data_IF_029800596574
#
_entry.id   IF_029800596574
#
_cell.length_a   1.000
_cell.length_b   1.000
_cell.length_c   1.000
_cell.angle_alpha   90.00
_cell.angle_beta   90.00
_cell.angle_gamma   90.00
#
_symmetry.space_group_name_H-M   'P 1'
#
loop_
_entity.id
_entity.type
_entity.pdbx_description
1 polymer ?
#
# COMPACT_ATOMS: atom_id res chain seq x y z
N UNK A 1 54.13 29.10 32.11
CA UNK A 1 55.23 30.03 31.44
C UNK A 1 54.65 31.29 30.73
N UNK A 2 54.86 32.23 30.75
CA UNK A 2 54.03 33.72 30.37
C UNK A 2 55.00 34.34 29.61
N UNK A 3 54.36 35.46 28.76
CA UNK A 3 54.93 36.47 28.26
C UNK A 3 55.45 36.44 27.31
N UNK A 4 55.20 37.21 25.96
CA UNK A 4 55.38 38.34 25.07
C UNK A 4 56.56 38.78 24.36
N UNK A 5 56.61 39.38 23.12
CA UNK A 5 56.88 40.80 22.63
C UNK A 5 56.91 40.79 21.02
N UNK A 6 57.01 41.97 20.13
CA UNK A 6 56.82 43.10 20.46
C UNK A 6 56.91 43.95 19.04
N UNK A 7 56.20 44.61 18.46
CA UNK A 7 56.38 45.81 18.14
C UNK A 7 57.04 45.50 16.39
N UNK A 8 57.03 46.70 15.36
CA UNK A 8 56.65 47.73 14.91
C UNK A 8 56.71 48.00 13.67
N UNK A 9 55.30 48.25 12.87
CA UNK A 9 55.76 49.68 11.65
C UNK A 9 56.57 50.33 11.04
N UNK A 10 56.82 50.98 9.77
CA UNK A 10 56.95 51.46 9.29
C UNK A 10 56.25 51.38 7.67
N UNK A 11 55.04 52.30 7.18
CA UNK A 11 54.80 53.65 6.94
C UNK A 11 56.12 54.04 6.49
N UNK A 12 56.02 54.92 4.91
CA UNK A 12 54.99 55.28 4.37
C UNK A 12 55.38 55.67 2.97
N UNK A 13 54.28 56.32 2.57
CA UNK A 13 54.54 57.65 1.25
C UNK A 13 55.10 57.05 -0.30
N UNK A 14 54.49 57.58 -1.50
CA UNK A 14 53.18 58.58 -1.19
C UNK A 14 53.18 58.28 -2.91
N UNK A 15 51.60 58.22 -3.48
CA UNK A 15 51.02 58.51 -4.36
C UNK A 15 51.87 59.93 -5.59
N UNK A 16 51.39 58.69 -6.96
CA UNK A 16 50.01 59.96 -7.64
C UNK A 16 49.63 58.81 -8.71
N UNK A 17 48.26 59.15 -8.94
CA UNK A 17 47.62 58.76 -10.24
C UNK A 17 47.14 57.95 -10.72
N UNK A 18 45.80 57.56 -11.55
CA UNK A 18 44.86 57.95 -11.64
C UNK A 18 43.67 56.98 -11.73
N UNK A 19 42.42 57.75 -11.66
CA UNK A 19 41.34 56.75 -11.76
C UNK A 19 41.16 55.54 -13.14
N UNK A 20 40.99 54.65 -12.59
CA UNK A 20 39.99 53.52 -13.83
C UNK A 20 39.32 52.41 -12.60
N UNK A 21 37.97 52.95 -13.02
CA UNK A 21 36.71 52.29 -12.37
C UNK A 21 37.15 50.81 -11.36
N UNK A 22 36.54 50.80 -10.39
CA UNK A 22 35.88 49.28 -9.96
C UNK A 22 34.79 48.88 -11.08
N UNK A 23 35.32 47.38 -11.48
CA UNK A 23 34.38 46.63 -11.67
C UNK A 23 34.64 45.52 -11.28
N UNK A 24 33.49 45.28 -10.26
CA UNK A 24 33.46 44.14 -9.37
C UNK A 24 32.63 42.93 -10.57
N UNK A 25 33.64 42.68 -11.41
CA UNK A 25 33.20 41.09 -11.81
C UNK A 25 32.84 40.12 -11.01
N UNK A 26 31.36 39.89 -10.47
CA UNK A 26 30.66 39.15 -9.97
C UNK A 26 30.87 37.92 -11.13
N UNK A 27 32.08 37.25 -11.76
CA UNK A 27 32.01 36.12 -12.19
C UNK A 27 30.89 35.27 -12.42
N UNK A 28 29.96 35.35 -13.45
CA UNK A 28 28.64 34.76 -13.12
C UNK A 28 28.96 33.21 -12.64
N UNK A 29 28.95 32.50 -11.38
CA UNK A 29 29.43 31.21 -11.33
C UNK A 29 28.53 30.22 -12.40
N UNK A 30 29.16 29.54 -12.71
CA UNK A 30 28.39 28.66 -13.69
C UNK A 30 27.36 27.75 -13.49
N UNK A 31 26.56 27.41 -13.63
CA UNK A 31 25.66 26.39 -12.86
C UNK A 31 25.79 24.75 -12.73
N UNK A 32 27.03 24.40 -13.25
CA UNK A 32 28.13 23.59 -12.27
C UNK A 32 28.19 23.68 -11.28
N UNK A 33 29.24 24.98 -11.32
CA UNK A 33 29.64 25.73 -10.08
C UNK A 33 28.66 25.52 -8.48
N UNK A 34 27.42 25.70 -9.14
CA UNK A 34 26.60 26.39 -7.88
C UNK A 34 26.08 24.87 -7.71
N UNK A 35 25.89 23.73 -8.70
CA UNK A 35 25.65 22.88 -8.17
C UNK A 35 26.64 21.42 -7.18
N UNK A 36 28.14 22.35 -7.81
CA UNK A 36 29.10 21.28 -7.02
C UNK A 36 29.29 22.11 -5.37
N UNK A 37 28.80 23.36 -5.20
CA UNK A 37 28.94 23.97 -3.79
C UNK A 37 27.60 23.56 -2.91
N UNK A 38 26.72 23.37 -3.98
CA UNK A 38 25.66 23.12 -3.07
C UNK A 38 25.36 21.83 -2.49
N UNK A 39 26.17 20.67 -3.44
CA UNK A 39 26.15 19.25 -3.25
C UNK A 39 26.73 19.33 -1.89
N UNK A 40 27.87 19.78 -2.03
CA UNK A 40 29.55 20.06 -0.32
C UNK A 40 28.83 20.46 0.37
N UNK A 41 28.15 21.73 0.25
CA UNK A 41 27.02 22.02 1.64
C UNK A 41 25.90 21.60 2.42
N UNK A 42 25.33 20.77 1.22
CA UNK A 42 23.82 20.72 1.61
C UNK A 42 23.82 19.03 2.32
N UNK A 43 24.87 18.53 1.96
CA UNK A 43 25.24 16.80 1.88
C UNK A 43 26.68 16.56 2.32
N UNK A 44 26.87 17.00 3.93
CA UNK A 44 28.41 16.82 4.68
C UNK A 44 28.62 15.41 4.10
N UNK A 45 27.44 14.42 4.58
CA UNK A 45 28.08 13.04 5.11
C UNK A 45 28.48 12.50 4.03
N UNK A 46 28.19 12.87 2.52
CA UNK A 46 28.73 12.58 1.35
C UNK A 46 29.74 13.02 0.91
N UNK A 47 30.65 12.58 0.07
CA UNK A 47 31.82 12.59 -0.47
C UNK A 47 31.73 12.63 -2.24
N UNK A 48 31.61 13.63 -2.03
CA UNK A 48 32.27 13.86 -3.74
C UNK A 48 32.73 14.61 -4.76
N UNK A 49 33.16 13.48 -5.76
CA UNK A 49 34.24 13.85 -6.31
C UNK A 49 33.65 14.27 -8.32
N UNK A 50 34.45 15.18 -8.75
CA UNK A 50 33.66 15.72 -10.13
C UNK A 50 35.08 15.51 -11.23
N UNK A 51 34.83 14.31 -12.15
CA UNK A 51 36.32 14.54 -12.85
C UNK A 51 35.22 13.36 -14.22
N UNK A 52 36.47 13.74 -15.15
CA UNK A 52 36.03 13.02 -16.68
C UNK A 52 35.90 11.30 -16.40
N UNK A 53 35.08 10.16 -16.52
CA UNK A 53 35.40 9.15 -16.07
C UNK A 53 36.02 8.22 -17.22
N UNK A 54 37.03 8.17 -17.07
CA UNK A 54 37.93 6.97 -18.25
C UNK A 54 38.83 5.83 -18.11
N UNK A 55 36.95 5.41 -18.15
CA UNK A 55 37.02 4.16 -18.19
C UNK A 55 37.57 3.32 -16.97
N UNK A 56 38.48 3.89 -15.54
CA UNK A 56 39.17 2.98 -14.93
C UNK A 56 38.83 3.54 -13.45
N UNK A 57 37.37 2.96 -13.54
CA UNK A 57 36.88 3.55 -12.19
C UNK A 57 37.03 2.10 -11.02
N UNK A 58 37.35 1.12 -11.41
CA UNK A 58 37.73 -0.10 -10.62
C UNK A 58 39.47 0.47 -10.10
N UNK A 59 40.39 1.00 -10.55
CA UNK A 59 41.10 1.82 -9.94
C UNK A 59 41.14 2.73 -8.84
N UNK A 60 40.10 3.93 -9.29
CA UNK A 60 39.72 4.88 -8.04
C UNK A 60 38.61 4.20 -7.22
N UNK A 61 38.13 3.32 -7.39
CA UNK A 61 36.68 2.65 -6.39
C UNK A 61 38.21 1.81 -5.30
N UNK A 62 39.12 1.11 -5.64
CA UNK A 62 39.99 0.89 -4.47
C UNK A 62 41.00 1.85 -4.08
N UNK A 63 41.40 3.07 -4.12
CA UNK A 63 42.14 4.25 -3.24
C UNK A 63 40.89 4.64 -2.33
N UNK A 64 39.64 4.76 -2.65
CA UNK A 64 38.54 5.65 -2.29
C UNK A 64 38.31 4.72 -0.40
N UNK A 65 37.98 5.36 0.53
CA UNK A 65 37.43 4.55 1.63
C UNK A 65 36.63 5.43 1.80
N UNK A 66 35.23 4.94 2.89
CA UNK A 66 34.41 5.37 3.09
C UNK A 66 33.16 4.90 2.74
N UNK A 67 31.82 4.94 3.14
CA UNK A 67 30.61 4.28 2.75
C UNK A 67 29.62 5.00 1.71
N UNK A 68 30.30 6.85 1.96
CA UNK A 68 29.06 7.37 1.24
C UNK A 68 30.18 7.95 -0.15
N UNK A 69 30.69 7.24 -0.93
CA UNK A 69 31.01 8.46 -2.27
C UNK A 69 30.07 8.38 -3.35
N UNK A 70 30.22 9.57 -4.21
CA UNK A 70 29.51 9.74 -5.27
C UNK A 70 30.68 10.64 -5.92
N UNK A 71 30.64 9.79 -7.43
CA UNK A 71 31.78 10.37 -8.44
C UNK A 71 29.92 10.72 -9.41
N UNK A 72 30.41 12.22 -9.40
CA UNK A 72 29.47 13.33 -10.96
C UNK A 72 30.38 13.01 -12.08
N UNK A 73 30.49 13.31 -13.65
CA UNK A 73 30.77 12.99 -14.32
C UNK A 73 30.72 14.46 -14.37
N UNK A 74 31.88 15.39 -14.85
CA UNK A 74 31.63 16.24 -15.21
C UNK A 74 31.02 16.85 -16.51
N UNK A 75 31.09 16.41 -17.46
CA UNK A 75 30.08 16.41 -18.95
C UNK A 75 28.76 16.67 -18.40
N UNK A 76 28.34 15.68 -17.67
CA UNK A 76 26.82 15.57 -17.22
C UNK A 76 26.44 16.84 -16.40
N UNK A 77 27.28 17.21 -15.44
CA UNK A 77 27.06 18.62 -14.40
C UNK A 77 26.70 19.49 -15.29
N UNK A 78 27.59 19.83 -16.63
CA UNK A 78 27.80 21.21 -17.13
C UNK A 78 26.64 20.84 -18.86
N UNK A 79 25.79 19.79 -18.96
CA UNK A 79 24.42 19.68 -19.53
C UNK A 79 22.87 20.10 -18.78
N UNK A 80 22.98 20.06 -17.38
CA UNK A 80 22.35 20.17 -16.46
C UNK A 80 21.74 21.89 -15.70
N UNK A 81 20.88 22.22 -15.59
CA UNK A 81 20.27 23.34 -14.74
C UNK A 81 20.52 23.36 -13.15
N UNK A 82 20.98 24.50 -12.90
CA UNK A 82 21.07 24.53 -11.08
C UNK A 82 19.55 24.16 -10.37
N UNK A 83 18.53 24.48 -10.68
CA UNK A 83 17.25 24.23 -10.22
C UNK A 83 16.85 22.72 -10.91
N UNK A 84 17.11 22.09 -11.99
CA UNK A 84 16.10 20.86 -12.27
C UNK A 84 16.90 20.09 -11.42
N UNK A 85 18.39 19.94 -11.33
CA UNK A 85 19.30 19.19 -10.69
C UNK A 85 18.97 19.02 -9.11
N UNK A 86 18.80 20.35 -8.52
CA UNK A 86 18.34 20.27 -6.74
C UNK A 86 16.88 19.79 -7.04
N UNK A 87 15.88 20.31 -7.66
CA UNK A 87 14.42 19.28 -7.67
C UNK A 87 14.47 18.27 -7.70
N UNK A 88 15.57 17.72 -8.49
CA UNK A 88 15.20 16.25 -8.78
C UNK A 88 16.11 14.99 -8.67
N UNK A 89 17.64 15.81 -9.17
CA UNK A 89 18.85 15.03 -8.74
C UNK A 89 19.04 14.37 -7.72
N UNK A 90 20.03 15.82 -7.11
CA UNK A 90 20.14 15.48 -6.12
C UNK A 90 19.23 14.91 -4.71
N UNK A 91 18.22 15.24 -4.54
CA UNK A 91 17.26 14.09 -3.91
C UNK A 91 17.23 12.50 -4.01
N UNK A 92 17.17 12.49 -5.19
CA UNK A 92 17.38 10.94 -5.97
C UNK A 92 18.46 10.26 -5.67
N UNK A 93 19.77 11.25 -5.94
CA UNK A 93 21.48 10.50 -5.21
C UNK A 93 21.13 10.15 -3.83
N UNK A 94 20.89 10.94 -3.28
CA UNK A 94 20.97 10.56 -1.71
C UNK A 94 20.05 9.55 -0.94
N UNK A 95 19.00 9.54 -2.17
CA UNK A 95 18.28 8.65 -1.57
C UNK A 95 18.54 6.87 -2.05
N UNK A 96 18.75 7.07 -3.19
CA UNK A 96 20.17 5.85 -3.81
C UNK A 96 20.86 5.30 -3.12
N UNK A 97 22.20 6.60 -2.67
CA UNK A 97 23.44 5.80 -2.39
C UNK A 97 22.67 5.03 -0.94
N UNK A 98 21.43 5.80 0.16
CA UNK A 98 21.44 5.14 1.44
C UNK A 98 20.65 3.95 1.34
N UNK A 99 20.26 3.33 -0.33
CA UNK A 99 19.48 2.04 -0.54
C UNK A 99 20.48 1.22 -1.01
N UNK A 100 21.40 1.84 -1.91
CA UNK A 100 22.46 1.06 -2.33
C UNK A 100 23.49 0.39 -0.57
N UNK A 101 23.80 1.13 0.16
CA UNK A 101 24.22 1.24 1.29
C UNK A 101 24.52 -0.02 2.16
N UNK A 102 22.37 -0.27 2.26
CA UNK A 102 21.80 -1.19 3.21
C UNK A 102 21.67 -2.42 2.67
N UNK A 103 21.90 -2.64 1.19
CA UNK A 103 22.00 -3.70 -0.21
C UNK A 103 23.35 -4.22 0.60
N UNK A 104 24.34 -2.93 0.04
CA UNK A 104 25.80 -3.61 0.19
C UNK A 104 26.56 -4.10 1.85
N UNK A 105 25.93 -3.36 2.53
CA UNK A 105 25.90 -3.75 3.98
C UNK A 105 25.60 -5.38 4.02
N UNK A 106 24.01 -5.74 3.80
CA UNK A 106 23.77 -6.88 3.57
C UNK A 106 24.59 -7.98 2.81
N UNK A 107 24.58 -7.67 1.82
CA UNK A 107 25.82 -8.75 0.82
C UNK A 107 27.26 -9.07 1.84
N UNK A 108 27.78 -7.72 2.18
CA UNK A 108 29.14 -8.05 2.51
C UNK A 108 29.00 -8.78 3.90
N UNK A 109 27.56 -8.76 4.72
CA UNK A 109 27.20 -9.97 5.92
C UNK A 109 27.22 -11.45 5.59
N UNK A 110 26.54 -11.29 4.58
CA UNK A 110 26.23 -12.74 3.94
C UNK A 110 27.85 -13.47 3.66
N UNK A 111 28.52 -12.40 2.65
CA UNK A 111 29.72 -13.29 2.42
C UNK A 111 30.87 -13.06 3.76
N UNK A 112 30.66 -12.51 4.90
CA UNK A 112 31.09 -12.90 5.95
C UNK A 112 32.51 -11.58 5.56
N UNK A 113 32.51 -10.57 5.05
CA UNK A 113 33.63 -9.59 4.39
C UNK A 113 32.87 -8.56 5.44
N UNK A 114 34.30 -7.24 5.90
CA UNK A 114 33.90 -6.41 5.57
C UNK A 114 34.04 -4.99 4.74
N UNK A 115 33.42 -4.26 4.56
CA UNK A 115 33.10 -3.02 3.12
C UNK A 115 34.55 -2.30 3.75
N UNK A 116 35.14 -2.03 2.72
CA UNK A 116 36.01 -0.92 2.81
C UNK A 116 35.62 0.56 2.04
N UNK A 117 34.80 0.12 0.84
CA UNK A 117 34.25 1.21 0.43
C UNK A 117 33.03 0.97 -0.13
N UNK A 118 31.82 2.40 -0.57
CA UNK A 118 30.69 2.35 -1.27
C UNK A 118 30.93 3.39 -2.12
N UNK A 119 30.51 3.24 -3.59
CA UNK A 119 29.82 4.88 -3.69
C UNK A 119 28.94 4.45 -5.26
N UNK A 120 28.32 5.17 -5.54
CA UNK A 120 27.37 5.84 -7.35
C UNK A 120 28.12 6.73 -7.76
N UNK A 121 28.58 6.19 -9.12
CA UNK A 121 29.08 6.67 -10.13
C UNK A 121 27.71 7.46 -11.32
N UNK A 122 27.83 8.75 -11.42
CA UNK A 122 27.02 9.00 -12.38
C UNK A 122 27.38 9.71 -13.66
N UNK A 123 27.56 8.83 -14.97
CA UNK A 123 28.01 8.89 -15.75
C UNK A 123 27.55 10.15 -17.37
N UNK A 124 28.25 10.40 -18.03
CA UNK A 124 28.30 11.27 -19.13
C UNK A 124 26.10 11.89 -19.39
N UNK A 125 25.65 10.47 -19.36
CA UNK A 125 24.29 10.30 -19.10
C UNK A 125 23.18 10.71 -18.93
N UNK A 126 23.56 10.58 -17.28
CA UNK A 126 23.09 10.60 -16.06
C UNK A 126 22.51 9.31 -15.74
N UNK A 127 23.18 8.01 -15.97
CA UNK A 127 22.81 6.94 -15.70
C UNK A 127 24.17 6.62 -14.87
N UNK A 128 22.80 5.86 -13.33
CA UNK A 128 23.50 5.25 -12.00
C UNK A 128 24.70 4.10 -11.38
N UNK A 129 25.72 3.88 -12.13
CA UNK A 129 26.32 2.75 -11.73
C UNK A 129 27.22 2.95 -10.55
N UNK A 130 26.98 1.58 -9.38
CA UNK A 130 27.68 1.33 -8.46
C UNK A 130 28.81 0.34 -7.99
N UNK A 131 29.50 0.78 -6.97
CA UNK A 131 30.33 -0.41 -6.52
C UNK A 131 30.83 -0.36 -5.10
N UNK A 132 31.24 -1.77 -4.54
CA UNK A 132 31.52 -1.73 -3.26
C UNK A 132 32.94 -2.58 -3.40
N UNK A 133 33.84 -1.81 -2.77
CA UNK A 133 34.90 -2.65 -2.32
C UNK A 133 35.03 -3.27 -0.64
N UNK A 134 35.20 -4.56 -0.73
CA UNK A 134 35.64 -5.39 0.68
C UNK A 134 36.91 -6.12 0.85
N UNK A 135 37.32 -5.87 1.79
CA UNK A 135 38.31 -6.80 2.58
C UNK A 135 38.42 -7.97 2.29
N UNK A 136 39.50 -8.22 1.88
CA UNK A 136 40.34 -9.66 1.55
C UNK A 136 39.88 -10.64 3.05
N UNK A 137 39.27 -11.93 2.84
CA UNK A 137 38.80 -12.49 4.31
C UNK A 137 39.87 -12.16 5.23
N UNK A 138 39.31 -12.29 6.73
CA UNK A 138 39.63 -12.72 8.15
C UNK A 138 39.63 -13.71 8.04
N UNK A 139 40.47 -14.74 7.75
CA UNK A 139 40.47 -16.56 8.17
C UNK A 139 39.47 -16.81 9.61
N UNK A 140 39.86 -16.04 10.16
CA UNK A 140 39.26 -15.88 11.60
C UNK A 140 37.85 -15.85 11.61
N UNK A 141 37.15 -15.08 10.98
CA UNK A 141 36.02 -14.76 11.24
C UNK A 141 35.49 -16.51 9.95
N UNK A 142 35.39 -16.70 8.99
CA UNK A 142 35.58 -17.89 8.35
C UNK A 142 35.65 -19.07 8.97
N UNK A 143 36.75 -19.40 10.20
CA UNK A 143 37.18 -20.56 10.95
C UNK A 143 36.11 -21.03 11.55
N UNK A 144 35.61 -19.68 12.85
CA UNK A 144 34.23 -19.98 13.81
C UNK A 144 33.28 -19.87 12.87
N UNK A 145 32.84 -19.94 11.45
CA UNK A 145 31.39 -20.28 10.94
C UNK A 145 32.05 -21.86 10.65
N UNK A 146 33.32 -21.97 9.79
CA UNK A 146 33.01 -22.99 9.67
C UNK A 146 33.31 -24.29 10.68
N UNK A 147 33.83 -23.99 11.78
CA UNK A 147 33.80 -24.93 13.25
C UNK A 147 32.41 -25.14 13.61
N UNK A 148 31.54 -24.39 13.60
CA UNK A 148 30.08 -24.12 14.03
C UNK A 148 29.66 -24.71 12.75
N UNK A 149 29.27 -24.97 11.52
CA UNK A 149 28.88 -25.86 10.23
C UNK A 149 29.62 -26.84 10.57
N UNK A 150 30.53 -27.61 11.08
CA UNK A 150 31.40 -28.33 11.13
C UNK A 150 30.56 -29.24 12.74
N UNK A 151 30.58 -28.36 13.62
CA UNK A 151 29.65 -29.12 14.79
C UNK A 151 28.04 -29.20 14.47
N UNK A 152 27.85 -28.57 14.06
CA UNK A 152 26.29 -28.69 13.58
C UNK A 152 26.04 -29.99 12.39
N UNK A 153 27.04 -30.25 11.48
CA UNK A 153 27.30 -31.42 10.77
C UNK A 153 27.98 -32.87 11.68
N UNK A 154 28.68 -33.02 12.81
CA UNK A 154 29.07 -33.77 13.19
C UNK A 154 28.05 -34.15 14.46
N UNK A 155 26.95 -33.20 14.51
CA UNK A 155 25.73 -33.52 15.57
C UNK A 155 25.12 -34.20 14.52
N UNK A 156 24.89 -33.66 13.65
CA UNK A 156 23.86 -34.27 12.66
C UNK A 156 24.47 -35.79 12.26
N UNK A 157 25.83 -35.92 12.66
CA UNK A 157 26.31 -37.29 12.22
C UNK A 157 26.54 -38.34 13.90
N UNK A 158 26.31 -37.81 14.43
CA UNK A 158 25.87 -38.43 15.91
C UNK A 158 24.54 -39.09 16.00
N UNK A 159 23.56 -38.39 15.31
CA UNK A 159 22.12 -38.92 15.19
C UNK A 159 21.95 -40.32 14.73
N UNK A 160 21.76 -41.64 14.88
CA UNK A 160 20.84 -42.77 14.81
C UNK A 160 20.68 -42.63 13.43
N UNK A 161 20.92 -43.27 12.04
CA UNK A 161 20.52 -43.41 11.14
C UNK A 161 18.84 -43.14 11.01
N UNK A 162 18.39 -43.74 11.14
CA UNK A 162 16.46 -43.81 11.27
C UNK A 162 16.38 -42.48 12.04
N UNK A 163 17.06 -42.04 13.27
CA UNK A 163 16.58 -40.47 13.87
C UNK A 163 16.59 -39.36 12.35
N UNK A 164 18.37 -39.60 12.32
CA UNK A 164 18.56 -38.48 11.15
C UNK A 164 17.06 -37.94 10.06
N UNK A 165 17.29 -39.31 9.52
CA UNK A 165 16.02 -39.81 8.09
C UNK A 165 14.51 -39.58 8.67
N UNK A 166 14.36 -39.32 10.07
CA UNK A 166 13.17 -38.84 10.47
C UNK A 166 12.90 -37.46 10.77
N UNK A 167 14.07 -37.23 11.45
CA UNK A 167 14.23 -35.12 11.74
C UNK A 167 13.89 -34.78 10.20
N UNK A 168 14.57 -34.91 8.81
CA UNK A 168 14.78 -34.79 7.51
C UNK A 168 13.17 -34.96 7.01
N UNK A 169 12.44 -35.65 7.37
CA UNK A 169 10.95 -36.02 6.50
C UNK A 169 9.86 -35.28 7.88
N UNK A 170 10.59 -34.71 8.70
CA UNK A 170 9.98 -34.65 9.81
C UNK A 170 9.99 -32.80 9.76
N UNK A 171 9.88 -32.40 8.55
CA UNK A 171 8.78 -30.80 8.99
C UNK A 171 7.67 -31.19 8.46
N UNK A 172 7.42 -31.04 10.25
CA UNK A 172 5.84 -31.64 10.48
C UNK A 172 4.91 -30.36 10.24
N UNK A 173 4.39 -30.78 8.67
CA UNK A 173 2.85 -29.59 8.57
C UNK A 173 2.26 -29.25 9.57
N UNK A 174 2.69 -28.30 10.75
CA UNK A 174 1.24 -28.24 11.58
C UNK A 174 -0.15 -27.77 11.17
N UNK A 175 -0.90 -28.63 10.61
CA UNK A 175 -2.35 -28.50 10.65
C UNK A 175 -3.04 -28.74 11.78
N UNK A 176 -3.53 -27.25 12.72
CA UNK A 176 -4.08 -27.36 13.92
C UNK A 176 -5.53 -27.62 13.44
N UNK A 177 -6.05 -28.31 13.82
CA UNK A 177 -8.43 -28.56 13.60
C UNK A 177 -8.65 -27.73 14.60
N UNK A 178 -8.39 -27.55 15.42
CA UNK A 178 -8.97 -26.69 16.59
C UNK A 178 -9.09 -25.27 16.20
N UNK A 179 -7.75 -24.65 16.47
CA UNK A 179 -7.61 -23.63 15.78
C UNK A 179 -8.32 -23.39 14.58
N UNK A 180 -8.89 -24.30 13.68
CA UNK A 180 -9.00 -23.70 12.73
C UNK A 180 -11.03 -23.63 12.56
N UNK A 181 -11.48 -24.18 13.21
CA UNK A 181 -12.41 -24.10 13.77
C UNK A 181 -13.06 -23.32 14.45
N UNK A 182 -11.91 -22.86 15.58
CA UNK A 182 -12.48 -21.39 16.26
C UNK A 182 -12.12 -20.69 15.63
N UNK A 183 -11.35 -20.24 14.71
CA UNK A 183 -11.09 -18.89 13.04
C UNK A 183 -12.77 -19.30 12.39
N UNK A 184 -13.25 -20.81 12.38
CA UNK A 184 -14.65 -20.58 11.61
C UNK A 184 -15.78 -20.41 12.50
N UNK A 185 -15.51 -20.29 13.72
CA UNK A 185 -16.51 -20.05 14.45
C UNK A 185 -16.67 -18.54 14.55
N UNK A 186 -15.48 -17.83 14.93
CA UNK A 186 -15.63 -15.97 15.16
C UNK A 186 -16.21 -15.32 13.86
N UNK A 187 -16.02 -16.07 12.84
CA UNK A 187 -16.01 -15.52 11.40
C UNK A 187 -17.71 -14.85 11.59
N UNK A 188 -17.86 -13.42 11.17
CA UNK A 188 -19.20 -13.20 11.66
C UNK A 188 -19.85 -13.43 10.15
N UNK A 189 -19.41 -13.38 9.11
CA UNK A 189 -19.50 -12.76 7.48
C UNK A 189 -19.44 -13.99 6.80
N UNK A 190 -20.10 -14.09 5.89
CA UNK A 190 -19.79 -14.91 4.45
C UNK A 190 -18.11 -14.67 3.51
N UNK A 191 -18.12 -13.59 3.95
CA UNK A 191 -17.24 -13.05 3.25
C UNK A 191 -15.94 -13.90 4.11
N UNK A 192 -15.84 -13.57 5.32
CA UNK A 192 -14.34 -14.21 5.99
C UNK A 192 -14.79 -15.82 6.16
N UNK A 193 -16.05 -16.66 5.87
CA UNK A 193 -15.23 -17.79 5.74
C UNK A 193 -15.40 -18.39 4.25
N UNK A 194 -15.06 -17.43 3.38
CA UNK A 194 -15.05 -17.89 2.23
C UNK A 194 -13.28 -17.59 2.08
N UNK A 195 -12.76 -16.61 2.84
CA UNK A 195 -11.08 -16.42 3.21
C UNK A 195 -10.76 -17.17 3.76
N UNK A 196 -11.14 -17.99 4.40
CA UNK A 196 -10.95 -19.27 5.52
C UNK A 196 -10.91 -20.49 4.48
N UNK A 197 -11.92 -20.48 3.73
CA UNK A 197 -11.81 -21.74 2.81
C UNK A 197 -10.75 -21.53 1.84
N UNK A 198 -10.51 -20.39 1.29
CA UNK A 198 -9.62 -20.27 0.12
C UNK A 198 -8.20 -20.18 0.94
N UNK A 199 -8.02 -20.04 2.65
CA UNK A 199 -6.52 -20.16 2.92
C UNK A 199 -6.45 -21.61 2.99
N UNK A 200 -7.33 -22.61 3.37
CA UNK A 200 -7.44 -24.21 3.50
C UNK A 200 -7.14 -24.77 2.04
N UNK A 201 -7.85 -24.17 0.98
CA UNK A 201 -7.83 -25.08 -0.24
C UNK A 201 -5.59 -24.90 -1.28
N UNK A 202 -5.51 -23.58 -0.02
CA UNK A 202 -3.60 -22.90 -0.14
C UNK A 202 -2.97 -24.46 0.76
N UNK A 203 -3.96 -24.37 1.67
CA UNK A 203 -3.03 -25.68 2.63
C UNK A 203 -3.30 -27.20 2.05
N UNK A 204 -4.09 -27.29 1.44
CA UNK A 204 -4.60 -28.31 0.43
C UNK A 204 -3.01 -29.15 -0.51
N UNK A 205 -3.58 -27.74 -1.02
CA UNK A 205 -2.09 -28.11 -1.94
C UNK A 205 -1.05 -28.03 -1.85
N UNK A 206 -0.47 -27.32 -0.54
CA UNK A 206 0.82 -27.07 0.23
C UNK A 206 1.26 -28.40 0.36
N UNK A 207 0.25 -29.28 1.35
CA UNK A 207 0.41 -30.78 1.76
C UNK A 207 0.44 -31.73 0.63
N UNK A 208 -0.49 -31.26 -0.75
CA UNK A 208 0.35 -32.59 -1.72
C UNK A 208 1.75 -32.80 -2.02
N UNK A 209 1.89 -31.71 -2.22
CA UNK A 209 3.31 -31.25 -3.10
C UNK A 209 5.06 -31.25 -1.89
N UNK A 210 4.24 -30.89 -0.77
CA UNK A 210 5.45 -30.63 0.72
C UNK A 210 5.70 -31.98 1.25
N UNK A 211 5.14 -33.27 1.79
CA UNK A 211 4.46 -33.88 2.38
C UNK A 211 4.74 -35.29 1.61
N UNK A 212 5.86 -36.16 1.68
CA UNK A 212 6.51 -37.26 1.01
C UNK A 212 5.58 -38.47 1.72
N UNK A 213 5.43 -38.54 2.83
CA UNK A 213 4.22 -39.60 3.67
C UNK A 213 2.84 -39.82 3.28
N UNK A 214 2.47 -40.64 2.48
CA UNK A 214 0.91 -40.47 1.70
C UNK A 214 -0.11 -40.88 2.83
N UNK A 215 0.38 -41.52 4.10
CA UNK A 215 -0.59 -41.74 5.12
C UNK A 215 -0.51 -40.81 5.78
N UNK A 216 0.25 -39.88 5.66
CA UNK A 216 0.44 -38.76 7.24
C UNK A 216 -0.90 -37.64 6.26
N UNK A 217 -0.04 -37.53 5.12
CA UNK A 217 -1.11 -36.56 3.99
C UNK A 217 -1.77 -36.70 4.21
N UNK A 218 -2.33 -37.86 3.91
CA UNK A 218 -4.33 -38.36 3.87
C UNK A 218 -4.68 -37.95 4.83
N UNK A 219 -3.97 -38.25 6.13
CA UNK A 219 -4.86 -37.49 7.64
C UNK A 219 -4.57 -36.45 7.49
N UNK A 220 -4.12 -35.20 6.98
CA UNK A 220 -4.28 -33.87 7.11
C UNK A 220 -5.18 -33.63 6.31
N UNK A 221 -5.12 -33.71 4.76
CA UNK A 221 -5.79 -33.60 3.81
C UNK A 221 -7.31 -33.46 4.22
N UNK A 222 -7.79 -35.18 4.99
CA UNK A 222 -9.12 -35.18 5.82
C UNK A 222 -9.55 -33.92 6.73
N UNK A 223 -8.59 -33.82 7.82
CA UNK A 223 -8.85 -32.73 8.56
C UNK A 223 -8.91 -31.46 7.92
N UNK A 224 -8.73 -31.11 6.76
CA UNK A 224 -8.55 -29.85 5.92
C UNK A 224 -10.01 -29.90 5.25
N UNK A 225 -9.85 -30.89 4.47
CA UNK A 225 -11.52 -31.09 4.21
C UNK A 225 -13.11 -30.91 5.24
N UNK A 226 -12.51 -31.55 6.34
CA UNK A 226 -14.02 -31.17 7.34
C UNK A 226 -14.17 -30.18 7.40
N UNK A 227 -12.82 -29.24 7.70
CA UNK A 227 -12.93 -27.67 8.43
C UNK A 227 -13.53 -27.20 6.79
N UNK A 228 -13.17 -27.08 5.17
CA UNK A 228 -14.37 -27.23 4.54
C UNK A 228 -15.58 -26.68 4.35
N UNK A 229 -16.01 -28.52 4.79
CA UNK A 229 -17.41 -28.83 4.97
C UNK A 229 -18.03 -28.28 5.99
N UNK A 230 -17.24 -28.15 6.94
CA UNK A 230 -18.37 -26.94 8.11
C UNK A 230 -18.28 -25.85 7.84
N UNK A 231 -17.44 -25.34 6.71
CA UNK A 231 -17.34 -23.53 6.48
C UNK A 231 -18.61 -23.48 5.71
N UNK A 232 -18.55 -24.64 4.54
CA UNK A 232 -19.99 -24.25 3.91
C UNK A 232 -21.29 -24.25 4.47
N UNK A 233 -21.23 -25.32 5.32
CA UNK A 233 -22.53 -25.46 6.23
C UNK A 233 -23.14 -24.29 7.13
N UNK A 234 -21.67 -23.06 7.36
CA UNK A 234 -21.51 -22.15 8.35
C UNK A 234 -22.30 -21.11 7.34
N UNK A 235 -21.67 -21.35 5.63
CA UNK A 235 -22.13 -20.10 4.65
C UNK A 235 -23.77 -20.57 4.60
N UNK A 236 -24.09 -21.47 4.16
CA UNK A 236 -25.02 -21.88 4.31
C UNK A 236 -26.65 -21.20 5.65
N UNK A 237 -25.95 -21.41 6.52
CA UNK A 237 -26.58 -20.64 7.97
C UNK A 237 -26.67 -19.48 8.01
N UNK A 238 -25.50 -18.77 7.53
CA UNK A 238 -25.61 -17.21 7.37
C UNK A 238 -26.89 -16.96 6.42
N UNK A 239 -26.19 -17.33 5.46
CA UNK A 239 -27.37 -16.80 4.49
C UNK A 239 -28.95 -17.35 5.16
N UNK A 240 -29.05 -17.89 5.87
CA UNK A 240 -30.71 -17.82 6.61
C UNK A 240 -31.33 -17.05 7.25
N UNK A 241 -29.89 -16.53 8.22
CA UNK A 241 -30.24 -15.55 9.26
C UNK A 241 -30.20 -14.31 8.61
N UNK A 242 -29.17 -14.14 7.23
CA UNK A 242 -29.80 -13.34 6.66
C UNK A 242 -30.94 -12.37 6.05
N UNK A 243 -31.54 -13.93 5.51
CA UNK A 243 -32.92 -13.67 5.04
C UNK A 243 -33.61 -13.64 6.53
N UNK A 244 -33.71 -14.03 7.23
CA UNK A 244 -34.37 -13.18 8.60
C UNK A 244 -34.34 -12.03 9.01
N UNK A 245 -33.51 -11.54 8.96
CA UNK A 245 -32.80 -10.55 9.27
C UNK A 245 -33.07 -9.43 8.45
N UNK A 246 -33.19 -9.70 7.09
CA UNK A 246 -34.06 -8.99 6.19
C UNK A 246 -35.38 -8.92 6.50
N UNK A 247 -36.54 -10.07 7.05
CA UNK A 247 -37.60 -10.12 6.96
C UNK A 247 -37.69 -9.23 8.05
N UNK A 248 -36.63 -9.19 9.28
CA UNK A 248 -37.16 -8.61 10.13
C UNK A 248 -37.02 -6.60 9.81
N UNK A 249 -36.05 -6.45 8.82
CA UNK A 249 -35.85 -4.96 8.54
C UNK A 249 -37.36 -4.26 7.99
N UNK A 250 -37.62 -4.91 7.20
CA UNK A 250 -39.01 -5.30 6.08
C UNK A 250 -40.30 -4.83 7.22
N UNK A 251 -40.56 -6.07 7.79
CA UNK A 251 -41.68 -5.88 8.66
C UNK A 251 -41.80 -4.60 9.77
N UNK A 252 -40.30 -4.48 10.50
CA UNK A 252 -39.72 -2.99 11.10
C UNK A 252 -40.50 -2.04 10.44
N UNK A 253 -40.07 -1.39 9.21
CA UNK A 253 -40.38 -0.40 8.54
C UNK A 253 -41.72 -0.44 8.26
N UNK A 254 -42.50 -1.40 7.42
CA UNK A 254 -43.95 -1.53 7.55
C UNK A 254 -44.69 -1.17 9.14
N UNK A 255 -43.87 -1.91 9.63
CA UNK A 255 -45.05 -1.13 10.96
C UNK A 255 -44.79 0.33 11.46
N UNK A 256 -43.31 0.62 11.51
CA UNK A 256 -42.89 2.35 11.20
C UNK A 256 -44.39 3.28 10.47
N UNK A 257 -44.35 2.40 9.24
CA UNK A 257 -45.53 3.09 8.59
C UNK A 257 -46.57 3.28 8.85
N UNK A 258 -46.86 2.40 8.64
CA UNK A 258 -48.52 2.00 9.38
C UNK A 258 -48.48 2.81 10.67
N UNK A 259 -48.10 3.11 11.45
CA UNK A 259 -47.88 3.87 13.24
C UNK A 259 -47.89 4.87 12.54
N UNK A 260 -46.97 5.57 11.39
CA UNK A 260 -46.87 6.91 11.07
C UNK A 260 -47.83 7.70 10.31
N UNK A 261 -48.87 6.97 9.32
CA UNK A 261 -49.77 6.74 9.19
C UNK A 261 -51.08 7.09 9.92
N UNK A 262 -51.14 6.33 11.10
CA UNK A 262 -52.56 6.22 11.75
C UNK A 262 -51.72 7.51 13.17
N UNK A 263 -50.97 8.71 13.10
CA UNK A 263 -50.66 9.56 14.12
C UNK A 263 -50.82 10.33 12.55
N UNK A 264 -50.44 10.67 11.40
CA UNK A 264 -51.18 11.45 10.60
C UNK A 264 -52.42 11.90 10.49
N UNK A 265 -53.65 10.61 10.29
CA UNK A 265 -55.33 10.75 10.36
C UNK A 265 -55.39 11.37 11.81
N UNK A 266 -55.00 11.16 12.83
CA UNK A 266 -55.48 11.70 14.17
C UNK A 266 -55.11 12.98 14.33
N UNK A 267 -53.69 13.54 13.97
CA UNK A 267 -53.50 15.17 13.44
C UNK A 267 -54.50 15.61 12.44
N UNK A 268 -54.60 14.97 11.22
CA UNK A 268 -55.60 15.48 10.68
C UNK A 268 -57.07 15.70 10.84
N UNK A 269 -57.84 14.79 11.37
CA UNK A 269 -59.11 14.95 12.69
C UNK A 269 -58.93 16.01 13.07
N UNK A 270 -57.77 15.51 14.28
CA UNK A 270 -57.79 16.98 15.30
C UNK A 270 -57.68 18.67 14.65
N UNK A 271 -57.10 18.75 13.36
CA UNK A 271 -56.79 20.12 13.02
C UNK A 271 -58.08 20.10 12.08
N UNK A 272 -59.10 19.17 11.54
CA UNK A 272 -60.65 19.79 11.14
C UNK A 272 -61.25 19.97 12.18
N UNK A 273 -61.42 19.17 13.50
CA UNK A 273 -62.15 19.50 14.24
C UNK A 273 -61.63 20.89 15.37
N UNK A 274 -60.65 21.55 15.30
CA UNK A 274 -60.31 22.18 15.26
C UNK A 274 -60.42 23.84 14.59
N UNK A 275 -60.32 23.38 13.26
CA UNK A 275 -60.54 24.68 12.42
C UNK A 275 -62.57 25.08 12.13
N UNK A 276 -63.38 23.64 12.09
CA UNK A 276 -65.00 23.59 12.69
C UNK A 276 -64.86 24.40 13.33
N UNK A 277 -64.56 24.33 15.00
CA UNK A 277 -64.50 24.98 16.02
C UNK A 277 -64.13 26.46 15.99
N UNK A 278 -62.91 26.68 15.32
CA UNK A 278 -62.39 28.37 14.82
C UNK A 278 -63.39 29.02 14.14
N UNK A 279 -64.11 28.08 12.79
CA UNK A 279 -64.75 28.47 11.52
C UNK A 279 -66.57 28.81 12.88
N UNK A 280 -67.18 28.15 13.47
CA UNK A 280 -67.67 28.01 14.21
C UNK A 280 -68.03 29.44 15.28
N UNK A 281 -66.82 29.88 15.69
CA UNK A 281 -66.44 30.65 16.60
C UNK A 281 -66.27 32.25 15.95
N UNK A 282 -65.91 31.78 14.39
CA UNK A 282 -66.17 33.66 13.78
C UNK A 282 -67.85 33.90 13.22
N UNK A 283 -68.43 32.64 13.01
CA UNK A 283 -69.65 32.84 12.49
C UNK A 283 -70.59 33.87 13.88
N UNK A 284 -70.40 33.54 14.79
CA UNK A 284 -71.21 34.33 15.58
C UNK A 284 -70.55 35.88 16.25
N UNK A 285 -69.49 36.26 15.31
CA UNK A 285 -69.00 37.55 15.04
C UNK A 285 -69.80 38.47 13.87
N UNK A 286 -70.69 39.13 14.27
CA UNK A 286 -71.17 40.56 13.16
C UNK A 286 -70.01 40.69 12.52
N UNK A 287 -70.00 40.33 11.34
CA UNK A 287 -69.20 41.25 10.26
C UNK A 287 -69.76 42.66 10.01
N UNK A 288 -68.52 43.41 10.75
CA UNK A 288 -69.32 44.99 10.21
C UNK A 288 -69.32 45.77 8.93
N UNK A 289 -68.90 44.54 8.04
CA UNK A 289 -69.08 44.90 6.98
C UNK A 289 -69.80 43.63 6.03
N UNK A 290 -71.01 43.60 5.64
CA UNK A 290 -71.91 42.90 4.78
C UNK A 290 -70.80 42.14 3.72
N UNK A 291 -70.51 41.25 3.38
CA UNK A 291 -70.31 40.32 2.60
C UNK A 291 -70.89 40.18 1.21
N UNK A 292 -70.79 40.57 -0.02
CA UNK A 292 -71.34 40.51 -1.19
C UNK A 292 -71.43 38.85 -1.63
N UNK A 293 -72.96 38.63 -1.39
CA UNK A 293 -73.33 37.53 -1.88
C UNK A 293 -72.47 37.22 -3.23
N UNK A 294 -71.58 36.38 -2.81
CA UNK A 294 -71.28 35.02 -4.37
C UNK A 294 -72.08 33.92 -4.20
N UNK A 295 -72.88 33.70 -4.95
CA UNK A 295 -73.26 32.22 -4.79
C UNK A 295 -72.51 31.33 -5.03
N UNK A 296 -72.24 30.45 -4.16
CA UNK A 296 -71.53 29.42 -3.99
C UNK A 296 -72.92 28.06 -4.22
N UNK A 297 -72.57 27.79 -5.31
CA UNK A 297 -73.52 26.91 -6.29
C UNK A 297 -72.86 25.20 -5.11
N UNK A 298 -73.51 24.84 -4.72
CA UNK A 298 -73.26 23.53 -4.49
C UNK A 298 -73.61 22.28 -5.69
N UNK A 299 -72.73 21.77 -5.90
CA UNK A 299 -72.87 20.30 -7.12
C UNK A 299 -70.83 19.39 -6.47
N UNK A 300 -71.24 18.71 -5.72
CA UNK A 300 -71.12 17.47 -5.53
C UNK A 300 -71.74 16.56 -6.43
N UNK A 301 -71.09 16.10 -7.50
CA UNK A 301 -71.69 14.41 -8.25
C UNK A 301 -71.43 13.41 -7.31
N UNK A 302 -72.19 12.45 -6.96
CA UNK A 302 -72.16 11.11 -6.60
C UNK A 302 -71.76 10.38 -7.62
N UNK A 303 -70.82 9.84 -7.47
CA UNK A 303 -70.67 8.65 -8.57
C UNK A 303 -71.70 7.27 -8.40
N UNK A 304 -72.61 7.39 -8.93
CA UNK A 304 -73.52 6.17 -9.27
C UNK A 304 -72.73 5.70 -10.34
N UNK A 305 -72.50 4.21 -10.10
CA UNK A 305 -72.45 2.96 -10.84
C UNK A 305 -71.17 1.70 -9.93
N UNK A 306 -71.95 1.22 -9.34
CA UNK A 306 -71.23 -0.22 -8.57
C UNK A 306 -71.40 -1.10 -9.96
N UNK A 307 -70.17 -1.43 -10.79
CA UNK A 307 -69.64 -2.72 -11.53
C UNK A 307 -68.57 -3.58 -10.93
N UNK A 308 -69.50 -4.56 -10.39
CA UNK A 308 -68.82 -5.94 -10.18
C UNK A 308 -69.23 -6.35 -11.38
N UNK A 309 -67.91 -6.94 -11.95
CA UNK A 309 -67.18 -8.21 -13.13
C UNK A 309 -65.93 -9.19 -11.91
N UNK A 310 -66.29 -10.05 -11.90
CA UNK A 310 -65.66 -11.23 -11.15
C UNK A 310 -65.35 -12.09 -12.73
N UNK A 311 -64.39 -12.94 -12.92
CA UNK A 311 -63.41 -13.67 -13.66
C UNK A 311 -62.50 -12.97 -14.71
N UNK A 312 -61.74 -13.96 -15.29
CA UNK A 312 -60.59 -14.59 -14.60
C UNK A 312 -60.02 -15.04 -15.52
N UNK A 313 -58.51 -15.82 -15.62
CA UNK A 313 -57.73 -16.36 -16.12
C UNK A 313 -56.96 -16.43 -17.29
N UNK A 314 -55.94 -16.74 -17.42
CA UNK A 314 -55.12 -17.49 -18.22
C UNK A 314 -54.20 -16.49 -19.59
N UNK A 315 -52.88 -16.21 -19.72
CA UNK A 315 -51.77 -17.30 -19.76
C UNK A 315 -50.97 -16.38 -20.98
N UNK A 316 -49.48 -16.91 -20.33
CA UNK A 316 -48.37 -16.67 -21.34
C UNK A 316 -47.39 -16.40 -20.59
N UNK A 317 -46.10 -17.19 -20.21
CA UNK A 317 -45.32 -17.95 -21.18
C UNK A 317 -44.01 -17.25 -21.45
N UNK A 318 -43.18 -17.12 -20.03
CA UNK A 318 -42.07 -18.00 -20.72
C UNK A 318 -41.14 -17.25 -22.13
N UNK A 319 -39.82 -17.42 -21.32
CA UNK A 319 -38.35 -17.19 -22.23
C UNK A 319 -37.26 -16.42 -21.19
N UNK A 320 -36.66 -17.08 -20.02
CA UNK A 320 -35.59 -18.30 -20.16
C UNK A 320 -34.83 -17.63 -21.24
N UNK A 321 -33.45 -16.89 -20.95
CA UNK A 321 -32.32 -17.56 -21.33
C UNK A 321 -31.22 -17.32 -20.24
N UNK A 322 -30.82 -18.16 -19.41
CA UNK A 322 -30.04 -18.52 -18.24
C UNK A 322 -28.59 -19.05 -19.27
N UNK A 323 -27.21 -18.65 -18.63
CA UNK A 323 -26.07 -19.89 -18.36
C UNK A 323 -25.45 -19.79 -19.61
N UNK A 324 -23.63 -20.03 -19.68
CA UNK A 324 -22.95 -19.88 -18.63
C UNK A 324 -21.58 -20.69 -19.71
N UNK A 325 -20.57 -20.19 -18.85
CA UNK A 325 -19.16 -21.02 -19.19
C UNK A 325 -18.43 -20.77 -20.42
N UNK A 326 -17.19 -20.51 -20.19
CA UNK A 326 -16.19 -20.50 -21.06
C UNK A 326 -15.92 -21.97 -21.57
N UNK A 327 -14.60 -22.48 -22.33
CA UNK A 327 -13.11 -22.30 -22.23
C UNK A 327 -12.76 -21.71 -23.85
N UNK A 328 -11.53 -21.41 -24.13
CA UNK A 328 -10.04 -21.65 -23.33
C UNK A 328 -9.31 -21.58 -24.40
N UNK A 329 -7.72 -21.23 -24.04
CA UNK A 329 -6.42 -20.96 -25.07
C UNK A 329 -6.58 -19.85 -25.66
N UNK A 330 -5.10 -19.20 -25.69
CA UNK A 330 -3.67 -19.23 -25.31
C UNK A 330 -2.86 -18.82 -25.94
N UNK A 331 -2.08 -18.29 -26.63
CA UNK A 331 -1.21 -17.89 -26.75
C UNK A 331 -0.08 -16.51 -25.57
N UNK A 332 1.39 -17.01 -25.31
CA UNK A 332 2.12 -15.75 -24.78
C UNK A 332 2.94 -14.94 -25.89
N UNK A 333 3.14 -13.89 -25.18
CA UNK A 333 3.99 -13.08 -25.85
C UNK A 333 4.74 -11.93 -24.28
N UNK A 334 6.02 -12.55 -24.53
CA UNK A 334 7.16 -12.18 -23.48
C UNK A 334 7.93 -10.76 -23.76
N UNK A 335 7.87 -9.45 -23.48
CA UNK A 335 8.40 -8.61 -23.65
C UNK A 335 9.28 -8.16 -22.40
N UNK A 336 10.62 -8.14 -22.49
CA UNK A 336 11.58 -7.81 -21.57
C UNK A 336 11.73 -6.59 -21.77
N UNK A 337 12.08 -5.26 -21.33
CA UNK A 337 12.27 -4.26 -22.07
C UNK A 337 13.03 -3.57 -20.32
N UNK A 338 14.06 -3.00 -20.29
CA UNK A 338 15.32 -2.34 -19.62
C UNK A 338 14.48 -1.37 -18.85
N UNK A 339 15.45 -1.11 -17.88
CA UNK A 339 15.95 0.33 -16.54
C UNK A 339 16.18 1.26 -18.02
N UNK A 340 15.11 1.63 -18.76
CA UNK A 340 15.80 3.01 -19.26
C UNK A 340 15.58 4.67 -17.95
N UNK A 341 16.44 4.64 -17.68
CA UNK A 341 16.80 6.11 -16.61
C UNK A 341 17.16 7.02 -18.15
N UNK A 342 16.11 7.65 -18.41
CA UNK A 342 15.84 8.53 -19.32
C UNK A 342 15.38 9.93 -18.51
N UNK A 343 16.27 11.38 -17.98
CA UNK A 343 15.80 12.35 -18.02
C UNK A 343 15.35 12.61 -16.44
#
# INVERSE_FOLDING_TARGET
MKVTNSLAFSVERSYKGNLEKQSTEQVEKTDSDKIKEYLKSSYPQIQFDFFEIDGNIKKYAATKSGLNNIVISLEFLEKQTFEEFIGKTAKKLSNLMKKYQKSAQTEAYLLGKEIKSIGLIVDEEGKVSSWMAVSEQQEKKKSELERHLNLLKRQEEQLDPYQRIREKMIKSYKCSYSTNMMRLAGAKNEFAVRNLIAEKYGELSKVRGEITDQKEAAKIIRRIKKVIQQANIKIARLHKEEKIEQRRRVAKKEQDRRTEERLREEVRKKRISRKAQEHCQTIDMMDIFPEQSTERKHRIPLPEEYVDIDTSVSSVGIGDLGQSAGPGMGVTVEVQASIDVLV
#
